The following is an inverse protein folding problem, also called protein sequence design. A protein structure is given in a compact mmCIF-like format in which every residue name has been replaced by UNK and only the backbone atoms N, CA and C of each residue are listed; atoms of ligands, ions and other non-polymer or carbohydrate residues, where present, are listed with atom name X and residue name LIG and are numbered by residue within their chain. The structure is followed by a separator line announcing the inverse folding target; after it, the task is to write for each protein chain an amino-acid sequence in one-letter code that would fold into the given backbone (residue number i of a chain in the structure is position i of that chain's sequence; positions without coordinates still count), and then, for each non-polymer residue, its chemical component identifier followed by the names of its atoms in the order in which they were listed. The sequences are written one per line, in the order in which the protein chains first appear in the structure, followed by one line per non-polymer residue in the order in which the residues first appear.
data_IF_354297441104
#
_entry.id   IF_354297441104
#
_cell.length_a   1.000
_cell.length_b   1.000
_cell.length_c   1.000
_cell.angle_alpha   90.00
_cell.angle_beta   90.00
_cell.angle_gamma   90.00
#
_symmetry.space_group_name_H-M   'P 1'
#
loop_
_entity.id
_entity.type
_entity.pdbx_description
1 polymer ?
#
# COMPACT_ATOMS: atom_id res chain seq x y z
N UNK A 1 15.44 -6.60 -4.67
CA UNK A 1 14.90 -4.96 -3.68
C UNK A 1 13.64 -5.33 -3.15
N UNK A 2 12.84 -5.64 -3.82
CA UNK A 2 11.39 -5.71 -2.62
C UNK A 2 11.28 -6.87 -1.82
N UNK A 3 12.31 -8.38 -1.83
CA UNK A 3 12.42 -9.87 -1.24
C UNK A 3 13.17 -9.29 0.66
N UNK A 4 14.17 -8.03 -0.32
CA UNK A 4 15.03 -7.75 0.98
C UNK A 4 13.98 -6.74 1.81
N UNK A 5 13.23 -5.66 1.66
CA UNK A 5 12.34 -4.95 1.91
C UNK A 5 11.58 -5.89 2.70
N UNK A 6 10.72 -6.50 2.11
CA UNK A 6 9.66 -7.27 3.08
C UNK A 6 10.34 -8.43 4.56
N UNK A 7 11.66 -8.80 4.14
CA UNK A 7 12.13 -9.72 4.78
C UNK A 7 12.78 -8.29 6.44
N UNK A 8 13.26 -7.36 5.82
CA UNK A 8 13.68 -6.35 6.67
C UNK A 8 12.56 -6.35 7.46
N UNK A 9 11.01 -5.75 7.33
CA UNK A 9 10.11 -5.92 7.89
C UNK A 9 9.77 -6.63 8.82
N UNK A 10 9.76 -8.39 9.10
CA UNK A 10 9.78 -9.22 9.62
C UNK A 10 9.76 -9.11 10.89
N UNK A 11 9.00 -8.99 11.87
CA UNK A 11 8.94 -8.99 13.56
C UNK A 11 8.93 -7.49 13.71
N UNK A 12 9.02 -6.48 12.99
CA UNK A 12 9.00 -5.37 12.74
C UNK A 12 7.13 -4.47 13.59
N UNK A 13 7.54 -4.30 14.73
CA UNK A 13 6.49 -3.21 15.45
C UNK A 13 6.27 -2.14 15.58
N UNK A 14 5.28 -1.18 15.81
CA UNK A 14 5.45 0.28 15.84
C UNK A 14 4.34 0.46 17.03
N UNK A 15 4.48 1.77 17.63
CA UNK A 15 3.89 1.95 18.37
C UNK A 15 2.00 1.96 17.67
N UNK A 16 1.47 1.74 18.60
CA UNK A 16 -0.21 1.97 18.04
C UNK A 16 -0.60 3.86 17.79
N UNK A 17 -0.34 4.38 18.36
CA UNK A 17 -0.31 6.07 18.12
C UNK A 17 0.93 6.37 17.25
N UNK A 18 0.38 7.06 15.98
CA UNK A 18 -1.00 7.65 15.73
C UNK A 18 -1.73 6.93 14.93
N UNK A 19 -1.84 5.45 14.91
CA UNK A 19 -2.81 4.81 13.88
C UNK A 19 -4.46 4.66 14.00
N UNK A 20 -4.67 5.57 13.08
CA UNK A 20 -6.04 5.57 12.74
C UNK A 20 -7.00 3.94 13.04
N UNK A 21 -7.05 3.32 14.31
CA UNK A 21 -7.42 2.17 14.15
C UNK A 21 -9.13 1.89 13.42
N UNK A 22 -9.26 0.85 12.78
CA UNK A 22 -10.57 0.26 12.42
C UNK A 22 -11.42 0.74 13.55
N UNK A 23 -12.36 1.64 13.86
CA UNK A 23 -14.01 1.91 14.69
C UNK A 23 -15.33 1.69 13.87
N UNK A 24 -15.99 1.49 15.06
CA UNK A 24 -17.05 1.66 14.70
C UNK A 24 -18.12 3.14 14.32
N UNK A 25 -16.88 4.13 14.71
CA UNK A 25 -16.88 5.65 14.52
C UNK A 25 -15.95 5.90 13.28
N UNK A 26 -15.38 5.43 12.99
CA UNK A 26 -14.52 5.67 11.42
C UNK A 26 -15.69 5.21 10.46
N UNK A 27 -16.78 6.18 9.54
CA UNK A 27 -17.02 5.74 9.05
C UNK A 27 -16.49 4.76 7.70
N UNK A 28 -17.04 3.57 7.41
CA UNK A 28 -16.55 2.81 6.03
C UNK A 28 -15.93 3.95 4.92
N UNK A 29 -16.65 4.66 4.94
CA UNK A 29 -16.68 5.84 3.83
C UNK A 29 -15.24 6.49 3.74
N UNK A 30 -14.75 6.85 4.99
CA UNK A 30 -13.13 7.31 5.20
C UNK A 30 -12.56 6.42 4.48
N UNK A 31 -12.10 5.18 4.56
CA UNK A 31 -11.52 3.63 4.31
C UNK A 31 -11.60 3.65 2.40
N UNK A 32 -13.24 3.11 2.41
CA UNK A 32 -13.76 3.39 0.73
C UNK A 32 -13.00 4.50 -0.02
N UNK A 33 -13.19 5.76 0.39
CA UNK A 33 -12.50 7.10 -0.11
C UNK A 33 -10.61 7.26 -0.12
N UNK A 34 -9.97 6.44 0.68
CA UNK A 34 -8.99 6.81 0.87
C UNK A 34 -8.06 6.13 -0.10
N UNK A 35 -7.16 6.83 -0.86
CA UNK A 35 -5.62 6.08 -1.92
C UNK A 35 -4.64 5.72 -0.80
N UNK A 36 -4.27 4.69 -1.52
CA UNK A 36 -3.07 4.18 -0.96
C UNK A 36 -1.82 4.82 -1.62
N UNK A 37 -0.99 5.47 -1.11
CA UNK A 37 0.14 5.72 -1.47
C UNK A 37 0.98 5.39 -2.06
N UNK A 38 1.87 5.63 -3.14
CA UNK A 38 2.44 5.06 -4.07
C UNK A 38 4.08 5.35 -3.73
N UNK A 39 4.96 5.48 -3.11
CA UNK A 39 6.48 5.24 -2.77
C UNK A 39 7.19 4.30 -3.43
N UNK A 40 8.35 5.01 -3.92
CA UNK A 40 9.92 4.72 -4.96
C UNK A 40 10.27 4.14 -3.54
N UNK A 41 11.12 3.22 -3.70
CA UNK A 41 12.14 2.23 -2.72
C UNK A 41 13.39 1.85 -3.44
N UNK A 42 13.34 2.24 -4.99
CA UNK A 42 14.45 2.15 -5.61
C UNK A 42 14.96 3.72 -6.53
N UNK A 43 16.37 3.59 -6.05
CA UNK A 43 16.58 4.52 -6.38
C UNK A 43 16.91 5.01 -7.87
N UNK A 44 16.53 3.94 -8.79
CA UNK A 44 15.94 4.42 -10.05
C UNK A 44 14.83 4.00 -10.73
N UNK A 45 13.77 4.31 -9.56
CA UNK A 45 12.51 4.50 -9.88
C UNK A 45 12.25 6.16 -9.82
N UNK A 46 11.52 6.74 -11.05
CA UNK A 46 11.50 7.84 -11.03
C UNK A 46 10.11 8.16 -10.94
N UNK A 47 9.33 9.08 -10.71
CA UNK A 47 8.23 9.81 -10.78
C UNK A 47 7.15 9.63 -11.55
N UNK A 48 7.71 9.77 -13.20
CA UNK A 48 7.21 8.97 -14.19
C UNK A 48 6.41 7.06 -13.61
N UNK A 49 7.58 6.63 -13.10
CA UNK A 49 7.12 4.84 -13.15
C UNK A 49 6.43 4.49 -12.01
N UNK A 50 5.81 5.39 -10.88
CA UNK A 50 5.09 5.56 -10.02
C UNK A 50 4.03 6.30 -11.08
N UNK A 51 3.76 7.07 -11.49
CA UNK A 51 2.66 7.41 -12.10
C UNK A 51 1.86 6.60 -13.18
N UNK A 52 3.11 5.41 -13.48
CA UNK A 52 2.68 4.79 -14.71
C UNK A 52 1.78 3.46 -14.05
N UNK A 53 2.36 3.19 -12.36
CA UNK A 53 2.25 1.93 -11.65
C UNK A 53 0.49 2.91 -11.16
N UNK A 54 0.27 3.80 -10.50
CA UNK A 54 -0.68 4.12 -10.09
C UNK A 54 -1.81 4.21 -11.12
N UNK A 55 -1.37 4.68 -12.29
CA UNK A 55 -2.13 4.49 -13.42
C UNK A 55 -2.70 2.87 -13.30
N UNK A 56 -2.20 2.23 -13.64
CA UNK A 56 -2.43 0.62 -14.15
C UNK A 56 -3.16 0.40 -13.23
N UNK A 57 -2.97 0.86 -11.39
CA UNK A 57 -3.51 0.05 -10.31
C UNK A 57 -5.06 0.88 -10.75
N UNK A 58 -5.56 2.13 -10.78
CA UNK A 58 -6.66 2.55 -10.79
C UNK A 58 -7.41 2.04 -12.24
N UNK A 59 -6.33 1.59 -13.46
CA UNK A 59 -7.20 0.89 -14.35
C UNK A 59 -7.61 -0.60 -13.96
N UNK A 60 -6.99 -1.17 -12.98
CA UNK A 60 -7.42 -2.60 -12.50
C UNK A 60 -8.55 -2.09 -11.10
N UNK A 61 -8.56 -1.34 -10.82
CA UNK A 61 -9.45 -0.99 -9.67
C UNK A 61 -10.57 -0.76 -10.22
N UNK A 62 -10.83 -0.03 -11.36
CA UNK A 62 -12.03 0.27 -12.18
C UNK A 62 -12.75 -0.87 -13.07
N UNK A 63 -11.77 -1.46 -13.55
CA UNK A 63 -12.54 -3.10 -13.93
C UNK A 63 -12.84 -4.35 -12.59
N UNK A 64 -12.53 -3.93 -11.49
CA UNK A 64 -12.64 -4.55 -10.78
C UNK A 64 -14.31 -4.25 -10.39
N UNK A 65 -14.61 -2.66 -9.70
CA UNK A 65 -15.37 -2.31 -9.24
C UNK A 65 -16.43 -2.34 -10.49
N UNK A 66 -16.54 -2.35 -11.81
CA UNK A 66 -16.96 -1.84 -13.22
C UNK A 66 -17.35 -0.73 -12.84
N UNK A 67 -16.77 0.29 -12.68
CA UNK A 67 -16.84 1.58 -12.88
C UNK A 67 -16.19 2.52 -13.86
N UNK A 68 -16.70 3.20 -14.75
CA UNK A 68 -15.91 4.70 -15.60
C UNK A 68 -15.08 5.17 -14.30
N UNK A 69 -14.21 5.91 -15.36
CA UNK A 69 -13.00 7.08 -14.51
C UNK A 69 -13.44 7.96 -13.92
N UNK A 70 -14.87 8.41 -14.19
CA UNK A 70 -15.35 9.60 -13.70
C UNK A 70 -16.14 9.08 -12.22
N UNK A 71 -16.79 8.04 -12.34
CA UNK A 71 -17.56 7.27 -10.69
C UNK A 71 -16.00 7.01 -9.73
N UNK A 72 -14.66 6.33 -10.61
CA UNK A 72 -13.99 6.33 -9.45
C UNK A 72 -13.13 7.78 -9.04
N UNK A 73 -12.66 8.52 -9.80
CA UNK A 73 -12.25 10.39 -9.95
C UNK A 73 -13.71 10.53 -8.61
N UNK A 74 -15.06 10.15 -8.53
CA UNK A 74 -15.78 11.04 -7.52
C UNK A 74 -15.65 10.20 -6.28
N UNK A 75 -15.09 8.98 -6.37
CA UNK A 75 -15.09 7.98 -5.10
C UNK A 75 -13.75 8.04 -4.40
N UNK A 76 -12.62 9.17 -5.10
CA UNK A 76 -11.51 8.75 -4.88
C UNK A 76 -10.74 7.74 -5.40
N UNK A 77 -9.83 7.96 -6.10
CA UNK A 77 -8.68 7.01 -6.88
C UNK A 77 -8.14 6.06 -5.92
N UNK A 78 -7.78 4.73 -6.35
CA UNK A 78 -7.32 3.67 -5.34
C UNK A 78 -5.86 3.62 -5.28
N UNK A 79 -5.28 4.59 -5.71
CA UNK A 79 -3.57 4.62 -5.46
C UNK A 79 -2.91 5.99 -6.29
N UNK A 80 -2.19 6.67 -5.68
CA UNK A 80 -2.33 7.77 -5.71
C UNK A 80 -0.50 8.38 -5.44
N UNK A 81 0.05 9.24 -6.49
CA UNK A 81 1.69 9.10 -6.16
C UNK A 81 1.36 10.57 -5.01
N UNK A 82 2.21 10.45 -3.23
CA UNK A 82 2.45 11.60 -2.58
C UNK A 82 3.22 12.71 -2.92
N UNK A 83 3.78 13.85 -2.13
CA UNK A 83 4.39 14.22 -2.04
C UNK A 83 5.03 14.71 -0.74
N UNK A 84 6.11 13.98 -0.16
CA UNK A 84 7.28 13.53 -0.78
C UNK A 84 7.32 11.51 -1.33
N UNK A 85 7.39 11.31 -2.55
CA UNK A 85 7.02 10.49 -2.98
C UNK A 85 8.30 9.09 -2.67
N UNK A 86 9.43 9.57 -1.91
CA UNK A 86 10.91 9.29 -2.43
C UNK A 86 11.24 8.30 -1.15
N UNK A 87 11.48 6.75 -0.87
CA UNK A 87 11.94 6.27 0.31
C UNK A 87 13.09 5.25 -0.26
N UNK A 88 14.10 5.60 -1.28
CA UNK A 88 14.99 5.06 -1.71
C UNK A 88 16.61 5.44 -0.68
N UNK A 89 16.07 6.48 -0.06
CA UNK A 89 17.24 6.89 0.88
C UNK A 89 16.80 6.32 2.19
N UNK A 90 15.22 5.67 2.62
CA UNK A 90 15.83 5.35 4.04
C UNK A 90 15.98 3.70 4.11
N UNK A 91 15.98 3.19 5.24
CA UNK A 91 16.22 1.51 5.12
C UNK A 91 14.50 0.97 5.39
N UNK A 92 14.45 -0.21 5.23
CA UNK A 92 12.81 -0.66 5.35
C UNK A 92 11.95 -0.54 6.93
N UNK A 93 12.28 -0.40 8.02
CA UNK A 93 12.26 -0.13 9.24
C UNK A 93 11.84 1.26 9.03
N UNK A 94 12.45 2.08 8.83
CA UNK A 94 12.82 3.87 8.88
C UNK A 94 11.74 4.12 7.66
N UNK A 95 11.64 3.13 6.53
CA UNK A 95 10.62 4.13 5.48
C UNK A 95 9.22 3.43 6.22
N UNK A 96 8.97 2.42 7.27
CA UNK A 96 7.36 1.99 7.69
C UNK A 96 7.46 3.05 8.98
N UNK A 97 8.37 3.29 10.00
CA UNK A 97 7.95 3.95 10.72
C UNK A 97 7.86 5.79 10.64
N UNK A 98 8.70 6.05 9.39
CA UNK A 98 8.66 7.66 8.82
C UNK A 98 6.77 7.69 8.03
N UNK A 99 6.69 6.83 7.45
CA UNK A 99 4.92 6.69 6.66
C UNK A 99 3.82 6.84 7.93
N UNK A 100 4.39 5.97 9.41
CA UNK A 100 3.74 5.63 10.29
C UNK A 100 3.46 7.05 11.21
N UNK A 101 4.72 7.90 11.64
CA UNK A 101 4.76 8.71 12.60
C UNK A 101 5.15 10.17 12.05
N UNK A 102 5.71 9.96 10.36
CA UNK A 102 5.84 11.44 10.42
C UNK A 102 5.13 11.97 8.93
N UNK A 103 4.77 10.77 8.10
CA UNK A 103 3.86 11.45 6.75
C UNK A 103 2.55 11.43 7.27
N UNK A 104 2.09 12.94 6.59
CA UNK A 104 0.81 13.54 6.65
C UNK A 104 -0.08 13.24 5.97
N UNK A 105 -0.90 11.78 6.91
CA UNK A 105 -1.65 11.68 6.09
C UNK A 105 -3.43 12.30 5.74
N UNK A 106 -2.89 13.29 6.77
CA UNK A 106 -4.28 14.18 6.77
C UNK A 106 -4.13 15.32 5.74
N UNK A 107 -3.29 15.89 5.34
CA UNK A 107 -2.58 16.69 4.09
C UNK A 107 -3.49 18.00 4.95
N UNK A 108 -3.12 18.90 4.01
CA UNK A 108 -3.50 20.80 3.28
C UNK A 108 -4.75 19.69 2.91
N UNK A 109 -6.15 20.30 3.47
CA UNK A 109 -6.91 19.74 3.00
C UNK A 109 -7.72 20.57 2.07
N UNK A 110 -7.36 20.22 0.55
CA UNK A 110 -8.09 21.56 -0.54
C UNK A 110 -8.98 19.89 -0.94
N UNK A 111 -10.10 20.33 -1.34
CA UNK A 111 -11.42 19.31 -1.96
C UNK A 111 -10.47 18.10 -3.14
N UNK A 112 -9.35 18.38 -3.58
CA UNK A 112 -8.60 17.37 -4.67
C UNK A 112 -8.16 16.70 -4.09
N UNK A 113 -7.72 17.13 -2.44
CA UNK A 113 -6.27 16.15 -2.54
C UNK A 113 -6.90 14.53 -1.85
N UNK A 114 -5.68 14.08 -1.92
CA UNK A 114 -6.34 12.28 -1.88
C UNK A 114 -6.57 12.57 -0.29
N UNK A 115 -7.29 11.33 0.11
CA UNK A 115 -7.35 10.86 1.39
C UNK A 115 -6.31 9.73 1.66
N UNK A 116 -5.29 10.02 2.40
CA UNK A 116 -4.20 8.68 2.27
C UNK A 116 -5.05 7.74 3.49
N UNK A 117 -5.27 6.25 2.73
CA UNK A 117 -5.14 5.30 3.67
C UNK A 117 -4.45 4.61 4.82
N UNK A 118 -5.05 5.13 5.73
CA UNK A 118 -4.13 4.91 6.91
C UNK A 118 -3.28 4.35 7.86
N UNK A 119 -3.44 2.67 7.14
CA UNK A 119 -3.15 1.24 7.16
C UNK A 119 -2.08 1.03 6.66
N UNK A 120 -1.55 1.78 5.54
CA UNK A 120 -0.86 0.95 4.43
C UNK A 120 -0.06 1.51 3.46
N UNK A 121 0.81 1.41 2.61
CA UNK A 121 0.84 2.05 1.80
C UNK A 121 1.91 0.69 0.22
N UNK A 122 1.67 1.26 -1.07
CA UNK A 122 2.09 0.76 -2.10
C UNK A 122 3.68 1.43 -2.33
N UNK A 123 4.60 0.03 -2.63
CA UNK A 123 5.97 0.55 -2.31
C UNK A 123 6.99 -0.22 -4.03
N UNK A 124 7.40 0.25 -4.76
CA UNK A 124 7.81 0.32 -6.44
C UNK A 124 9.35 0.10 -5.86
N UNK A 125 10.14 -1.24 -6.20
CA UNK A 125 10.84 -1.52 -5.82
C UNK A 125 12.04 -1.36 -7.03
N UNK A 126 11.48 -1.42 -7.86
CA UNK A 126 12.52 -1.32 -9.28
C UNK A 126 11.60 -0.65 -10.21
N UNK A 127 11.75 -0.04 -11.53
CA UNK A 127 11.04 0.10 -13.07
C UNK A 127 10.34 -1.02 -13.30
N UNK A 128 11.16 -1.45 -13.50
CA UNK A 128 10.30 -3.37 -14.18
C UNK A 128 9.21 -4.23 -13.21
N UNK A 129 8.64 -2.98 -12.29
CA UNK A 129 7.89 -3.58 -11.15
C UNK A 129 6.49 -4.57 -12.33
N UNK A 130 6.15 -4.66 -13.15
CA UNK A 130 5.02 -5.62 -14.15
C UNK A 130 5.86 -6.53 -13.45
N UNK A 131 7.10 -7.31 -14.10
CA UNK A 131 7.86 -7.80 -13.59
C UNK A 131 8.40 -8.74 -12.16
N UNK A 132 8.33 -7.61 -11.24
CA UNK A 132 8.54 -7.70 -9.93
C UNK A 132 7.92 -7.70 -9.20
N UNK A 133 6.44 -7.26 -9.22
CA UNK A 133 5.68 -6.90 -8.26
C UNK A 133 5.67 -5.72 -7.41
N UNK A 134 4.86 -5.45 -6.61
CA UNK A 134 5.11 -4.24 -6.12
C UNK A 134 5.28 -4.07 -4.38
N UNK A 135 5.31 -3.90 -3.60
CA UNK A 135 5.27 -3.91 -2.05
C UNK A 135 4.24 -3.73 -1.45
N UNK A 136 3.58 -4.23 -1.13
CA UNK A 136 2.45 -3.61 0.06
C UNK A 136 2.62 -3.70 1.42
N UNK A 137 2.68 -3.16 1.67
CA UNK A 137 3.26 -2.59 3.30
C UNK A 137 1.64 -2.69 4.40
N UNK A 138 1.19 -3.07 5.01
CA UNK A 138 0.37 -3.01 6.10
C UNK A 138 0.58 -2.70 7.56
N UNK A 139 0.29 -2.25 8.15
CA UNK A 139 -0.16 -2.18 9.69
C UNK A 139 -1.23 -2.81 10.46
N UNK A 140 -1.05 -4.01 11.16
CA UNK A 140 -1.93 -5.02 11.35
C UNK A 140 -2.53 -4.59 12.92
N UNK A 141 -3.31 -2.76 12.65
CA UNK A 141 -4.16 -2.04 13.69
C UNK A 141 -5.68 -2.84 13.68
N UNK A 142 -5.42 -3.58 14.37
CA UNK A 142 -7.24 -4.50 14.14
C UNK A 142 -8.32 -3.73 14.98
N UNK A 143 -9.59 -3.97 14.36
CA UNK A 143 -10.94 -3.46 15.35
C UNK A 143 -10.28 -3.79 16.94
N UNK A 144 -10.51 -2.62 17.58
CA UNK A 144 -10.22 -2.57 18.91
C UNK A 144 -8.78 -3.28 19.66
N UNK A 145 -8.16 -2.91 18.51
CA UNK A 145 -6.65 -3.13 18.76
C UNK A 145 -6.41 -2.49 20.44
N UNK A 146 -5.53 -2.84 21.01
CA UNK A 146 -5.58 -2.48 22.29
C UNK A 146 -4.45 -1.48 22.67
N UNK A 147 -4.72 0.31 23.09
CA UNK A 147 -4.20 0.91 22.55
C UNK A 147 -2.54 1.83 23.48
N UNK A 148 -2.64 0.13 24.46
CA UNK A 148 -1.58 0.35 24.67
C UNK A 148 0.29 -0.88 24.08
N UNK A 149 -0.47 -1.58 22.95
CA UNK A 149 -0.08 -2.81 22.57
C UNK A 149 0.73 -2.49 21.31
N UNK A 150 1.58 -2.62 20.73
CA UNK A 150 2.73 -2.14 19.62
C UNK A 150 1.89 -3.03 18.33
N UNK A 151 1.30 -2.31 17.14
CA UNK A 151 1.04 -2.81 15.63
C UNK A 151 1.92 -3.68 14.85
N UNK A 152 1.51 -4.91 14.59
CA UNK A 152 2.93 -5.77 13.60
C UNK A 152 3.16 -4.79 12.53
N UNK A 153 4.00 -4.58 11.80
CA UNK A 153 4.08 -4.03 10.24
C UNK A 153 4.05 -5.37 9.85
N UNK A 154 3.13 -5.70 8.72
CA UNK A 154 3.42 -6.85 7.22
C UNK A 154 3.73 -6.13 6.62
N UNK A 155 4.14 -6.96 5.45
CA UNK A 155 4.16 -6.61 4.18
C UNK A 155 4.92 -7.68 3.02
N UNK A 156 4.51 -8.02 1.80
CA UNK A 156 4.61 -9.30 1.16
C UNK A 156 4.98 -8.49 -0.38
N UNK A 157 4.89 -8.93 -1.45
CA UNK A 157 5.15 -8.59 -3.13
C UNK A 157 3.75 -8.78 -3.39
N UNK A 158 3.46 -7.93 -3.81
CA UNK A 158 1.47 -8.34 -4.48
C UNK A 158 2.26 -8.86 -6.27
N UNK A 159 1.05 -9.58 -6.94
CA UNK A 159 1.47 -9.78 -8.29
C UNK A 159 0.66 -8.91 -9.12
N UNK A 160 1.41 -7.53 -10.17
CA UNK A 160 1.57 -7.15 -10.78
C UNK A 160 -0.28 -6.88 -11.63
N UNK A 161 -0.83 -7.69 -11.64
CA UNK A 161 -1.89 -8.60 -11.92
C UNK A 161 -3.26 -8.24 -11.49
N UNK A 162 -2.76 -8.14 -9.86
CA UNK A 162 -3.97 -8.56 -8.75
C UNK A 162 -3.37 -7.18 -7.67
N UNK A 163 -2.87 -5.51 -8.61
CA UNK A 163 -3.22 -4.74 -7.12
C UNK A 163 -3.86 -4.21 -6.95
N UNK A 164 -4.54 -3.82 -7.99
CA UNK A 164 -5.69 -3.09 -8.11
C UNK A 164 -7.17 -3.87 -7.55
N UNK A 165 -7.19 -5.16 -7.65
CA UNK A 165 -8.35 -5.77 -6.71
C UNK A 165 -8.11 -5.68 -4.96
N UNK A 166 -6.48 -6.03 -5.02
CA UNK A 166 -5.78 -6.35 -4.03
C UNK A 166 -6.02 -5.12 -2.57
N UNK A 167 -6.29 -3.83 -3.15
CA UNK A 167 -5.95 -2.40 -2.38
C UNK A 167 -7.57 -2.30 -2.06
N UNK A 168 -8.44 -2.21 -3.29
CA UNK A 168 -9.75 -2.30 -3.26
C UNK A 168 -10.84 -3.10 -2.02
N UNK A 169 -10.10 -4.60 -2.00
CA UNK A 169 -10.79 -5.37 -0.98
C UNK A 169 -10.14 -4.63 0.46
N UNK A 170 -8.79 -3.96 0.28
CA UNK A 170 -8.29 -4.09 1.83
C UNK A 170 -9.48 -2.13 2.13
N UNK A 171 -9.42 -1.54 1.28
CA UNK A 171 -10.66 -0.04 1.27
C UNK A 171 -11.85 -0.44 1.75
N UNK A 172 -12.24 -1.61 0.91
CA UNK A 172 -13.75 -2.36 1.48
C UNK A 172 -13.60 -3.03 2.48
N UNK A 173 -12.64 -2.98 3.11
CA UNK A 173 -12.94 -3.74 4.26
C UNK A 173 -13.13 -5.58 4.23
N UNK A 174 -13.52 -5.77 3.07
CA UNK A 174 -14.05 -7.36 2.75
C UNK A 174 -12.91 -8.14 3.26
N UNK A 175 -11.67 -8.29 2.93
CA UNK A 175 -10.92 -8.99 3.88
C UNK A 175 -9.62 -8.45 4.40
N UNK A 176 -9.00 -9.66 5.09
CA UNK A 176 -8.02 -9.12 5.98
C UNK A 176 -6.83 -9.57 6.00
N UNK A 177 -5.28 -8.86 5.73
CA UNK A 177 -4.63 -8.96 5.33
C UNK A 177 -3.77 -10.26 5.12
N UNK A 178 -4.27 -11.76 5.40
CA UNK A 178 -3.65 -13.01 5.60
C UNK A 178 -4.94 -13.62 4.22
N UNK A 179 -5.78 -13.12 4.39
CA UNK A 179 -7.00 -13.64 2.87
C UNK A 179 -6.23 -12.28 1.57
N UNK A 180 -5.99 -11.33 1.79
CA UNK A 180 -5.45 -10.71 0.66
C UNK A 180 -4.00 -11.10 0.20
N UNK A 181 -3.19 -11.37 1.24
CA UNK A 181 -1.66 -12.23 0.74
C UNK A 181 -2.06 -13.33 -0.06
N UNK A 182 -2.58 -14.06 0.70
CA UNK A 182 -3.41 -15.98 0.07
C UNK A 182 -3.80 -15.27 -1.30
N UNK A 183 -4.52 -14.82 -2.06
CA UNK A 183 -4.73 -14.73 -3.08
C UNK A 183 -4.25 -13.71 -3.99
N UNK A 184 -3.65 -12.74 -3.43
CA UNK A 184 -2.58 -11.95 -4.26
C UNK A 184 -1.02 -11.76 -4.13
N UNK A 185 -0.31 -12.49 -3.44
CA UNK A 185 1.00 -12.44 -3.21
C UNK A 185 1.50 -12.74 -4.82
N UNK A 186 2.78 -12.65 -4.77
CA UNK A 186 3.27 -12.77 -6.17
C UNK A 186 3.90 -14.25 -5.86
N UNK A 187 3.69 -15.29 -6.32
CA UNK A 187 4.60 -16.54 -5.93
C UNK A 187 6.01 -16.34 -6.88
N UNK A 188 6.46 -16.49 -5.76
CA UNK A 188 8.20 -16.51 -6.41
C UNK A 188 8.56 -18.16 -6.89
N UNK A 189 8.39 -18.51 -7.69
CA UNK A 189 8.98 -19.55 -8.64
C UNK A 189 10.29 -19.81 -8.02
N UNK A 190 10.38 -20.89 -6.67
CA UNK A 190 12.04 -21.59 -6.73
C UNK A 190 12.75 -22.35 -8.20
N UNK A 191 12.06 -22.13 -9.00
CA UNK A 191 12.49 -22.25 -10.25
C UNK A 191 13.48 -21.40 -11.50
N UNK A 192 14.31 -20.44 -10.54
CA UNK A 192 15.20 -20.41 -11.92
C UNK A 192 16.81 -20.41 -11.23
N UNK A 193 17.29 -21.67 -10.44
CA UNK A 193 18.40 -22.08 -10.10
C UNK A 193 18.64 -22.99 -11.58
N UNK A 194 18.53 -22.72 -12.80
CA UNK A 194 19.67 -23.11 -13.91
C UNK A 194 20.85 -22.71 -13.70
N UNK A 195 21.60 -23.81 -12.83
CA UNK A 195 22.93 -23.85 -13.01
C UNK A 195 23.42 -24.25 -14.69
N UNK A 196 23.85 -23.39 -14.72
CA UNK A 196 24.43 -23.63 -16.43
C UNK A 196 26.14 -23.85 -15.71
#
# INVERSE_FOLDING_TARGET
MAAAFVKALSGLTVAPEPLQQFTSQNTFAEFYSSSFPVFALGSEVSESDLQQAAKVVNEQAQAELGYEDEELAEMGYAAVVPEPWQLHGRRAPDAARWYHEEFNKDGTRSVNDPQWYPLGFLAIASSDWRDTGAVLLFYDAQHQHPKDEPVTVKAFVVDPEKIGPTIISLRQGDDDYENVKRNSAKEWSKHKAIII
#
